data_IF_148703084441
#
_entry.id   IF_148703084441
#
_cell.length_a   1.000
_cell.length_b   1.000
_cell.length_c   1.000
_cell.angle_alpha   90.00
_cell.angle_beta   90.00
_cell.angle_gamma   90.00
#
_symmetry.space_group_name_H-M   'P 1'
#
loop_
_entity.id
_entity.type
_entity.pdbx_description
1 polymer ?
#
# COMPACT_ATOMS: atom_id res chain seq x y z
N UNK A 1 11.02 -22.93 -9.31
CA UNK A 1 11.03 -21.04 -8.95
C UNK A 1 10.05 -20.74 -8.00
N UNK A 2 10.51 -19.69 -6.78
CA UNK A 2 10.08 -19.48 -5.95
C UNK A 2 8.91 -18.67 -6.35
N UNK A 3 7.55 -18.41 -6.69
CA UNK A 3 6.06 -17.79 -6.56
C UNK A 3 6.73 -16.72 -5.53
N UNK A 4 6.33 -15.22 -6.13
CA UNK A 4 6.28 -14.45 -4.73
C UNK A 4 4.39 -14.38 -4.73
N UNK A 5 4.89 -15.15 -3.09
CA UNK A 5 3.29 -15.54 -3.08
C UNK A 5 2.58 -14.19 -2.04
N UNK A 6 3.51 -13.82 -1.39
CA UNK A 6 2.33 -12.75 -0.14
C UNK A 6 3.51 -11.21 -0.99
N UNK A 7 2.71 -9.91 -0.62
CA UNK A 7 3.31 -8.53 -0.78
C UNK A 7 2.16 -7.80 0.45
N UNK A 8 3.52 -6.98 1.23
CA UNK A 8 3.43 -5.63 1.85
C UNK A 8 3.30 -5.00 1.07
N UNK A 9 2.03 -3.68 0.80
CA UNK A 9 2.49 -2.69 0.25
C UNK A 9 2.13 -1.47 1.03
N UNK A 10 3.10 -0.55 1.35
CA UNK A 10 2.65 0.77 2.34
C UNK A 10 2.22 1.65 1.23
N UNK A 11 0.71 2.11 1.33
CA UNK A 11 0.05 3.22 0.20
C UNK A 11 0.78 4.84 0.21
N UNK A 12 0.44 4.57 1.43
CA UNK A 12 0.70 6.15 2.09
C UNK A 12 1.56 6.14 3.24
N UNK A 13 2.73 6.73 3.60
CA UNK A 13 2.90 7.55 5.34
C UNK A 13 2.20 8.07 5.85
N UNK A 14 1.35 9.04 5.46
CA UNK A 14 0.37 10.31 5.91
C UNK A 14 -0.49 9.41 6.88
N UNK A 15 -0.60 10.17 8.68
CA UNK A 15 -1.32 9.32 9.21
C UNK A 15 -2.18 10.58 10.01
N UNK A 16 -3.37 9.95 10.51
CA UNK A 16 -3.95 11.07 11.06
C UNK A 16 -3.80 10.92 12.92
N UNK A 17 -2.72 9.88 13.02
CA UNK A 17 -2.33 9.47 14.59
C UNK A 17 -0.81 9.95 14.97
N UNK A 18 -0.60 10.01 15.85
CA UNK A 18 0.96 10.06 16.62
C UNK A 18 1.05 9.25 17.63
N UNK A 19 1.26 8.08 17.22
CA UNK A 19 1.56 6.64 17.99
C UNK A 19 2.64 6.39 18.33
N UNK A 20 3.01 6.75 19.72
CA UNK A 20 4.66 6.66 20.16
C UNK A 20 5.50 5.32 20.01
N UNK A 21 4.94 4.36 19.75
CA UNK A 21 5.79 3.31 19.73
C UNK A 21 5.55 2.59 17.89
N UNK A 22 5.22 3.87 17.16
CA UNK A 22 5.02 3.92 15.68
C UNK A 22 6.31 3.88 14.90
N UNK A 23 7.08 2.78 13.98
CA UNK A 23 8.02 2.93 13.28
C UNK A 23 8.26 4.01 12.07
N UNK A 24 7.20 4.57 11.92
CA UNK A 24 7.01 5.61 10.84
C UNK A 24 7.80 6.73 11.56
N UNK A 25 8.91 7.51 11.01
CA UNK A 25 9.75 8.87 11.64
C UNK A 25 8.68 9.95 11.02
N UNK A 26 8.51 9.85 9.43
CA UNK A 26 7.68 10.71 8.84
C UNK A 26 6.50 10.42 7.96
N UNK A 27 5.62 10.57 7.84
CA UNK A 27 4.15 10.52 8.23
C UNK A 27 3.44 11.41 7.34
N UNK A 28 4.00 12.03 6.32
CA UNK A 28 4.04 13.24 5.17
C UNK A 28 3.97 12.83 3.50
N UNK A 29 4.41 11.48 2.85
CA UNK A 29 4.08 10.99 1.95
C UNK A 29 2.31 10.47 1.87
N UNK A 30 1.87 11.18 1.01
CA UNK A 30 1.00 10.75 0.06
C UNK A 30 0.69 9.35 -1.01
N UNK A 31 2.10 8.94 -1.31
CA UNK A 31 2.14 8.10 -2.29
C UNK A 31 1.96 7.94 -3.76
N UNK A 32 1.96 6.99 -3.91
CA UNK A 32 1.84 7.38 -5.91
C UNK A 32 0.07 7.13 -5.83
N UNK A 33 0.00 7.62 -7.38
CA UNK A 33 -1.96 7.61 -7.52
C UNK A 33 -2.07 6.24 -8.44
N UNK A 34 -3.25 6.51 -8.27
CA UNK A 34 -4.11 5.23 -8.67
C UNK A 34 -3.68 4.12 -9.99
N UNK A 35 -3.31 5.24 -10.96
CA UNK A 35 -2.90 4.43 -12.20
C UNK A 35 -1.39 3.39 -11.96
N UNK A 36 -0.59 4.27 -11.03
CA UNK A 36 0.63 3.60 -10.54
C UNK A 36 0.39 2.70 -9.86
N UNK A 37 -0.52 2.91 -8.51
CA UNK A 37 -0.38 1.66 -7.90
C UNK A 37 -1.26 0.25 -8.75
N UNK A 38 -2.22 0.63 -9.55
CA UNK A 38 -2.85 -0.47 -10.48
C UNK A 38 -1.79 -1.45 -11.01
N UNK A 39 -0.65 -0.20 -11.45
CA UNK A 39 0.56 -0.79 -12.39
C UNK A 39 1.63 -1.93 -11.15
N UNK A 40 1.36 -1.26 -9.43
CA UNK A 40 2.41 -2.27 -9.14
C UNK A 40 1.45 -3.08 -8.74
N UNK A 41 0.26 -2.98 -8.40
CA UNK A 41 -0.55 -4.62 -8.35
C UNK A 41 -0.37 -5.37 -9.55
N UNK A 42 -0.21 -5.16 -10.77
CA UNK A 42 -0.47 -5.72 -11.61
C UNK A 42 0.65 -6.59 -12.20
N UNK A 43 1.92 -6.07 -11.52
CA UNK A 43 3.36 -6.33 -11.90
C UNK A 43 3.36 -7.32 -10.88
N UNK A 44 3.02 -7.15 -9.48
CA UNK A 44 2.96 -8.17 -8.43
C UNK A 44 2.07 -9.44 -8.83
N UNK A 45 1.11 -9.49 -9.43
CA UNK A 45 -0.10 -10.77 -9.89
C UNK A 45 1.01 -10.93 -10.82
N UNK A 46 1.71 -10.95 -11.67
CA UNK A 46 2.70 -11.64 -12.65
C UNK A 46 3.67 -11.76 -12.36
N UNK A 47 4.13 -11.92 -10.94
CA UNK A 47 4.94 -12.40 -10.27
C UNK A 47 4.43 -13.67 -9.70
N UNK A 48 3.22 -14.47 -9.78
CA UNK A 48 2.61 -14.97 -9.13
C UNK A 48 2.06 -14.77 -7.47
N UNK A 49 1.67 -13.52 -7.12
CA UNK A 49 1.23 -12.79 -6.08
C UNK A 49 -0.10 -12.82 -5.75
N UNK A 50 -0.70 -13.94 -4.71
CA UNK A 50 -1.76 -14.23 -4.42
C UNK A 50 -2.39 -13.42 -3.20
N UNK A 51 -1.55 -12.90 -2.43
CA UNK A 51 -2.33 -12.58 -1.30
C UNK A 51 -1.41 -10.97 -1.12
N UNK A 52 -1.93 -9.74 -1.04
CA UNK A 52 -1.44 -8.52 -0.66
C UNK A 52 -2.27 -8.13 0.37
N UNK A 53 -1.27 -7.33 1.22
CA UNK A 53 -1.22 -6.67 2.59
C UNK A 53 -1.22 -5.36 2.18
N UNK A 54 -2.34 -4.43 2.39
CA UNK A 54 -2.62 -2.70 2.46
C UNK A 54 -2.05 -1.99 3.50
N UNK A 55 -1.11 -1.29 3.76
CA UNK A 55 -0.78 -1.03 4.84
C UNK A 55 -0.36 0.62 4.65
N UNK A 56 0.39 0.98 5.72
CA UNK A 56 1.15 2.54 5.46
C UNK A 56 1.11 3.38 6.73
N UNK A 57 0.81 4.60 6.76
CA UNK A 57 0.26 5.11 7.92
C UNK A 57 -1.03 4.67 8.24
N UNK A 58 -2.02 5.58 8.07
CA UNK A 58 -3.67 5.30 8.06
C UNK A 58 -3.78 4.81 6.47
N UNK A 59 -3.65 3.51 6.32
CA UNK A 59 -4.39 3.63 4.34
C UNK A 59 -5.82 4.16 4.14
N UNK A 60 -6.40 3.43 5.10
CA UNK A 60 -7.89 4.62 4.86
C UNK A 60 -7.98 6.34 4.16
N UNK A 61 -6.67 6.83 4.96
CA UNK A 61 -6.45 8.34 4.61
C UNK A 61 -6.29 8.69 2.64
N UNK A 62 -5.76 7.25 2.23
CA UNK A 62 -5.55 7.52 1.12
C UNK A 62 -6.75 8.02 -0.11
N UNK A 63 -6.16 9.16 -0.94
CA UNK A 63 -7.63 9.52 -1.62
C UNK A 63 -8.51 8.88 -2.28
N UNK A 64 -7.76 7.57 -3.33
CA UNK A 64 -8.52 6.89 -4.03
C UNK A 64 -8.76 5.88 -3.40
N UNK A 65 -8.80 5.24 -2.25
CA UNK A 65 -8.59 3.96 -1.32
C UNK A 65 -9.90 3.05 -1.64
N UNK A 66 -10.89 3.48 -2.12
CA UNK A 66 -11.73 2.13 -2.67
C UNK A 66 -11.59 1.88 -3.99
N UNK A 67 -11.42 2.79 -5.07
CA UNK A 67 -10.94 2.06 -6.13
C UNK A 67 -9.78 1.13 -6.42
N UNK A 68 -8.97 1.85 -5.54
CA UNK A 68 -7.65 0.78 -4.87
C UNK A 68 -7.97 -0.09 -4.29
N UNK A 69 -8.79 -0.69 -3.57
CA UNK A 69 -8.99 -1.65 -3.03
C UNK A 69 -10.14 -2.49 -3.58
N UNK A 70 -10.75 -2.58 -4.52
CA UNK A 70 -11.49 -2.95 -5.32
C UNK A 70 -11.47 -3.27 -6.54
N UNK A 71 -10.02 -2.95 -7.11
CA UNK A 71 -8.97 -3.47 -7.87
C UNK A 71 -8.54 -4.50 -8.11
#
# INVERSE_FOLDING_TARGET
MKNLTLATIEIITSCNFKCPHCYLDNKTSLGLNLKEWKGVITKLIQKGCRKIIITGGEPLLYKDFIPLYTF
#
